data_IF_312219161191
#
_entry.id   IF_312219161191
#
_cell.length_a   1.000
_cell.length_b   1.000
_cell.length_c   1.000
_cell.angle_alpha   90.00
_cell.angle_beta   90.00
_cell.angle_gamma   90.00
#
_symmetry.space_group_name_H-M   'P 1'
#
loop_
_entity.id
_entity.type
_entity.pdbx_description
1 polymer ?
#
# COMPACT_ATOMS: atom_id res chain seq x y z
N UNK A 1 -1.37 12.69 15.79
CA UNK A 1 -1.40 11.74 15.02
C UNK A 1 -1.03 11.94 13.63
N UNK A 2 -0.03 11.53 13.14
CA UNK A 2 0.32 11.55 11.77
C UNK A 2 -0.54 10.88 10.10
N UNK A 3 -0.49 10.80 9.73
CA UNK A 3 -1.33 10.53 8.35
C UNK A 3 -1.47 8.63 8.30
N UNK A 4 0.19 8.21 8.70
CA UNK A 4 -0.25 6.79 8.92
C UNK A 4 -1.00 5.94 10.22
N UNK A 5 -0.56 6.75 10.94
CA UNK A 5 -1.25 6.22 12.28
C UNK A 5 -2.58 6.60 11.88
N UNK A 6 -3.25 7.30 11.51
CA UNK A 6 -4.64 7.97 11.35
C UNK A 6 -5.19 6.37 10.52
N UNK A 7 -4.48 6.06 9.20
CA UNK A 7 -4.97 5.19 8.10
C UNK A 7 -4.96 3.67 8.87
N UNK A 8 -3.67 3.68 9.78
CA UNK A 8 -4.10 2.21 10.54
C UNK A 8 -4.78 2.41 10.99
N UNK A 9 -5.22 3.17 12.41
CA UNK A 9 -6.62 3.06 12.71
C UNK A 9 -7.72 2.76 12.55
N UNK A 10 -8.15 3.52 10.92
CA UNK A 10 -9.48 3.90 10.21
C UNK A 10 -9.59 1.75 10.16
N UNK A 11 -8.46 1.46 9.17
CA UNK A 11 -8.55 -0.12 8.99
C UNK A 11 -8.46 -1.22 9.93
N UNK A 12 -8.15 -0.56 10.75
CA UNK A 12 -8.34 -1.24 12.71
C UNK A 12 -9.82 -1.30 12.75
N UNK A 13 -10.45 -0.12 12.91
CA UNK A 13 -11.53 -0.15 13.31
C UNK A 13 -12.91 0.23 12.45
N UNK A 14 -12.75 0.29 11.48
CA UNK A 14 -13.55 1.06 9.78
C UNK A 14 -13.28 -0.45 8.94
N UNK A 15 -12.05 -1.04 8.71
CA UNK A 15 -11.73 -1.93 7.60
C UNK A 15 -11.17 -1.32 6.47
N UNK A 16 -11.46 0.39 6.29
CA UNK A 16 -11.42 1.02 5.12
C UNK A 16 -11.13 2.56 5.93
N UNK A 17 -10.00 3.30 4.96
CA UNK A 17 -9.61 4.37 5.15
C UNK A 17 -9.17 4.93 3.82
N UNK A 18 -8.58 6.38 3.98
CA UNK A 18 -8.18 6.81 2.52
C UNK A 18 -6.52 7.75 3.25
N UNK A 19 -5.79 7.77 2.18
CA UNK A 19 -4.37 8.78 2.01
C UNK A 19 -4.09 8.82 1.40
N UNK A 20 -3.14 9.82 1.11
CA UNK A 20 -2.16 10.22 -0.28
C UNK A 20 -1.00 10.34 0.18
N UNK A 21 -1.01 9.21 -0.74
CA UNK A 21 0.59 8.94 -1.25
C UNK A 21 1.45 10.12 -2.13
N UNK A 22 2.74 10.14 -2.03
CA UNK A 22 3.74 10.82 -2.38
C UNK A 22 5.09 10.34 -2.79
N UNK A 23 5.76 10.72 -3.75
CA UNK A 23 6.79 10.06 -4.21
C UNK A 23 6.57 9.77 -5.74
N UNK A 24 7.63 9.08 -6.39
CA UNK A 24 8.16 8.91 -7.33
C UNK A 24 8.19 7.17 -7.45
N UNK A 25 8.15 6.33 -6.75
CA UNK A 25 8.30 4.99 -6.41
C UNK A 25 7.29 4.51 -7.17
N UNK A 26 6.18 4.74 -7.13
CA UNK A 26 5.61 3.96 -8.41
C UNK A 26 4.42 4.40 -9.47
N UNK A 27 5.19 5.22 -10.01
CA UNK A 27 5.10 5.62 -11.51
C UNK A 27 5.66 4.40 -12.69
N UNK A 28 4.67 4.44 -13.27
CA UNK A 28 3.33 5.29 -14.06
C UNK A 28 2.05 4.86 -13.29
N UNK A 29 2.23 4.34 -12.52
CA UNK A 29 0.91 3.29 -12.18
C UNK A 29 0.12 4.28 -11.00
N UNK A 30 1.15 5.02 -9.83
CA UNK A 30 0.31 5.96 -8.80
C UNK A 30 1.19 7.39 -8.98
N UNK A 31 0.24 8.19 -9.57
CA UNK A 31 0.89 9.64 -9.14
C UNK A 31 0.91 10.01 -7.70
N UNK A 32 2.69 11.08 -7.98
CA UNK A 32 2.54 11.63 -6.61
C UNK A 32 1.19 12.03 -6.49
N UNK A 33 0.70 12.37 -5.37
CA UNK A 33 -0.36 13.30 -4.93
C UNK A 33 -1.60 12.34 -5.36
N UNK A 34 -1.63 10.91 -5.37
CA UNK A 34 -2.72 10.44 -5.43
C UNK A 34 -3.67 9.87 -4.47
N UNK A 35 -4.96 10.10 -3.77
CA UNK A 35 -5.50 9.75 -3.84
C UNK A 35 -5.50 8.32 -3.26
N UNK A 36 -5.38 7.64 -2.29
CA UNK A 36 -5.60 6.15 -2.53
C UNK A 36 -6.36 5.49 -1.15
N UNK A 37 -7.50 4.77 -1.79
CA UNK A 37 -8.67 4.32 -0.62
C UNK A 37 -7.90 3.03 -0.73
N UNK A 38 -7.83 2.19 0.54
CA UNK A 38 -7.23 0.86 1.10
C UNK A 38 -8.54 -0.02 1.64
N UNK A 39 -8.10 -1.07 1.71
CA UNK A 39 -9.21 -2.02 2.07
C UNK A 39 -8.51 -2.90 3.05
N UNK A 40 -8.36 -3.24 4.34
CA UNK A 40 -8.40 -4.39 5.47
C UNK A 40 -8.32 -5.19 4.91
N UNK A 41 -7.57 -6.75 4.54
CA UNK A 41 -7.67 -8.06 4.06
C UNK A 41 -7.29 -8.83 5.05
N UNK A 42 -7.87 -10.39 5.18
CA UNK A 42 -7.41 -11.74 6.15
C UNK A 42 -6.05 -11.95 5.70
N UNK A 43 -6.03 -11.63 4.40
CA UNK A 43 -4.80 -12.01 3.50
C UNK A 43 -3.83 -11.42 2.43
N UNK A 44 -3.35 -11.43 1.72
CA UNK A 44 -2.86 -10.25 0.72
C UNK A 44 -1.84 -11.51 -0.03
N UNK A 45 -2.22 -10.68 -1.89
CA UNK A 45 -1.79 -11.67 -2.62
C UNK A 45 -0.19 -10.96 -3.75
N UNK A 46 0.45 -11.57 -4.49
CA UNK A 46 1.24 -10.88 -5.08
C UNK A 46 0.39 -10.20 -6.22
N UNK A 47 1.01 -8.61 -6.43
CA UNK A 47 0.62 -8.10 -7.09
C UNK A 47 -0.30 -6.77 -6.88
N UNK A 48 -0.45 -7.09 -5.39
CA UNK A 48 -1.07 -5.72 -4.62
C UNK A 48 -0.50 -4.71 -3.87
N UNK A 49 -1.07 -3.55 -4.44
CA UNK A 49 -0.06 -2.57 -3.90
C UNK A 49 -0.76 -2.71 -2.18
N UNK A 50 0.35 -2.23 -1.64
CA UNK A 50 -0.50 -2.07 0.27
C UNK A 50 0.28 -1.01 0.62
N UNK A 51 -0.48 -0.73 2.00
CA UNK A 51 0.52 0.23 3.00
C UNK A 51 0.75 -0.43 4.04
N UNK A 52 2.13 -0.77 4.70
CA UNK A 52 2.64 -1.53 5.56
C UNK A 52 4.20 -1.02 5.74
N UNK A 53 4.67 -1.93 6.82
CA UNK A 53 5.79 -1.48 7.68
C UNK A 53 7.12 -2.64 7.35
N UNK A 54 8.13 -2.36 6.56
CA UNK A 54 9.03 -2.92 6.25
C UNK A 54 10.56 -2.20 6.95
N UNK A 55 11.32 -3.01 8.15
CA UNK A 55 12.14 -2.71 9.16
C UNK A 55 11.95 -1.18 9.59
N UNK A 56 10.62 -1.42 10.29
CA UNK A 56 10.76 -0.04 11.08
C UNK A 56 9.78 1.30 10.32
N UNK A 57 9.72 1.35 8.70
CA UNK A 57 9.84 2.25 8.26
C UNK A 57 8.27 1.94 7.51
N UNK A 58 7.39 3.00 7.69
CA UNK A 58 5.65 2.97 6.96
C UNK A 58 6.30 3.15 5.12
N UNK A 59 5.65 2.10 4.85
CA UNK A 59 5.48 2.24 3.01
C UNK A 59 4.20 2.21 2.85
N UNK A 60 3.78 3.72 2.58
CA UNK A 60 2.29 4.26 2.04
C UNK A 60 2.05 3.57 0.96
N UNK A 61 2.92 2.92 -0.45
CA UNK A 61 2.07 2.49 -1.42
C UNK A 61 3.38 1.72 -2.07
N UNK A 62 3.12 0.18 -2.17
CA UNK A 62 4.35 -0.58 -2.47
C UNK A 62 3.98 -2.30 -3.30
N UNK A 63 4.51 -2.67 -4.00
CA UNK A 63 3.72 -3.85 -4.87
C UNK A 63 4.07 -4.75 -3.82
N UNK A 64 3.25 -5.87 -3.50
CA UNK A 64 4.12 -7.45 -3.20
C UNK A 64 4.22 -7.76 -4.40
N UNK A 65 5.51 -8.34 -4.56
CA UNK A 65 6.11 -9.56 -5.52
C UNK A 65 6.44 -10.83 -5.52
N UNK A 66 6.63 -11.11 -3.85
CA UNK A 66 6.86 -12.50 -3.46
C UNK A 66 6.03 -12.72 -2.40
N UNK A 67 5.53 -13.99 -2.47
CA UNK A 67 4.75 -14.39 -0.93
C UNK A 67 5.55 -15.59 -0.14
N UNK A 68 6.20 -15.84 1.20
CA UNK A 68 6.92 -16.84 1.86
C UNK A 68 5.99 -17.14 3.03
N UNK A 69 5.96 -18.23 3.28
CA UNK A 69 5.71 -18.66 4.62
C UNK A 69 6.08 -17.98 5.80
N UNK A 70 7.48 -18.29 5.54
CA UNK A 70 8.31 -17.45 6.82
C UNK A 70 8.98 -16.46 6.79
N UNK A 71 8.71 -15.62 5.95
CA UNK A 71 9.72 -14.38 5.80
C UNK A 71 8.01 -13.58 5.39
N UNK A 72 7.06 -13.60 5.03
CA UNK A 72 5.64 -12.92 4.81
C UNK A 72 5.69 -12.66 3.35
N UNK A 73 6.00 -11.08 2.92
CA UNK A 73 5.65 -10.53 1.87
C UNK A 73 6.77 -9.93 1.49
N UNK A 74 7.22 -9.90 0.09
CA UNK A 74 8.12 -9.22 -0.64
C UNK A 74 7.77 -7.77 -1.10
N UNK A 75 8.17 -6.86 -0.69
CA UNK A 75 7.52 -5.47 -0.80
C UNK A 75 8.33 -4.78 -1.98
N UNK A 76 8.26 -4.06 -3.34
CA UNK A 76 9.17 -3.80 -3.79
C UNK A 76 8.74 -2.58 -4.68
N UNK A 77 8.85 -1.29 -5.16
CA UNK A 77 8.36 -0.28 -5.95
C UNK A 77 8.32 -0.82 -7.36
N UNK A 78 7.54 0.12 -7.74
CA UNK A 78 7.50 -0.33 -9.37
C UNK A 78 8.69 -0.12 -10.48
N UNK A 79 9.82 0.37 -9.75
CA UNK A 79 11.11 0.62 -10.63
C UNK A 79 12.09 -0.78 -10.40
N UNK A 80 11.39 -1.66 -9.63
CA UNK A 80 12.65 -3.09 -9.29
C UNK A 80 13.05 -3.31 -8.35
N UNK A 81 12.79 -2.20 -7.85
CA UNK A 81 13.82 -2.03 -6.11
C UNK A 81 12.98 -3.04 -4.75
N UNK A 82 13.78 -3.92 -4.55
CA UNK A 82 13.23 -4.69 -3.38
C UNK A 82 13.29 -3.90 -1.94
N UNK A 83 12.13 -3.01 -1.39
CA UNK A 83 12.37 -2.78 -0.50
C UNK A 83 12.87 -4.20 0.98
N UNK A 84 12.24 -5.03 1.06
CA UNK A 84 12.60 -6.25 1.86
C UNK A 84 11.04 -7.08 2.23
N UNK A 85 11.53 -7.95 2.84
CA UNK A 85 10.50 -8.71 3.20
C UNK A 85 9.57 -8.52 4.74
N UNK A 86 8.10 -8.30 4.88
CA UNK A 86 7.51 -8.03 6.15
C UNK A 86 6.52 -9.22 6.05
N UNK A 87 5.83 -9.33 7.44
CA UNK A 87 4.69 -9.88 7.89
C UNK A 87 3.53 -8.78 8.38
N UNK A 88 3.96 -7.58 7.92
CA UNK A 88 2.90 -6.48 8.57
C UNK A 88 2.50 -5.76 7.07
N UNK A 89 0.99 -6.04 6.94
CA UNK A 89 0.26 -4.96 6.11
C UNK A 89 -0.55 -4.47 6.48
N UNK A 90 -1.33 -3.33 6.91
CA UNK A 90 -2.08 -2.49 7.25
C UNK A 90 -3.50 -2.82 6.29
N UNK A 91 -3.19 -2.62 4.83
CA UNK A 91 -4.36 -2.94 4.33
C UNK A 91 -3.65 -2.52 2.14
N UNK A 92 -4.70 -2.98 1.53
CA UNK A 92 -4.47 -3.02 0.03
C UNK A 92 -4.79 -1.81 -0.44
N UNK A 93 -4.46 -1.34 -1.48
CA UNK A 93 -5.26 -0.31 -2.38
C UNK A 93 -6.38 -0.64 -2.90
N UNK A 94 -7.36 -0.65 -3.04
CA UNK A 94 -8.67 -0.92 -4.11
C UNK A 94 -8.98 0.59 -5.13
N UNK A 95 -8.55 1.38 -4.72
CA UNK A 95 -8.89 2.56 -5.54
C UNK A 95 -8.04 3.65 -5.58
N UNK A 96 -7.18 4.44 -6.79
CA UNK A 96 -6.29 5.59 -6.79
C UNK A 96 -7.14 6.70 -7.49
N UNK A 97 -7.29 7.81 -7.01
CA UNK A 97 -7.69 9.12 -7.45
C UNK A 97 -6.82 10.06 -7.53
N UNK A 98 -6.38 10.65 -8.67
CA UNK A 98 -5.67 11.65 -9.23
C UNK A 98 -6.64 12.59 -10.10
N UNK A 99 -6.21 13.88 -9.82
CA UNK A 99 -6.93 15.00 -10.05
C UNK A 99 -8.10 14.61 -10.87
N UNK A 100 -8.96 14.26 -10.20
CA UNK A 100 -10.84 13.97 -9.81
C UNK A 100 -10.85 12.60 -10.82
N UNK A 101 -10.15 11.87 -11.14
CA UNK A 101 -9.92 10.99 -11.63
C UNK A 101 -9.50 9.84 -11.78
N UNK A 102 -10.09 8.04 -11.74
CA UNK A 102 -9.70 7.45 -11.12
C UNK A 102 -8.70 7.02 -12.12
N UNK A 103 -7.50 6.74 -11.67
CA UNK A 103 -5.84 6.34 -12.28
C UNK A 103 -5.70 4.66 -12.05
N UNK A 104 -6.14 4.09 -10.95
CA UNK A 104 -6.40 2.79 -10.33
C UNK A 104 -7.47 2.00 -9.76
N UNK A 105 -7.87 1.02 -9.89
CA UNK A 105 -8.99 0.16 -9.53
C UNK A 105 -8.25 -1.07 -9.33
N UNK A 106 -8.29 -1.94 -8.37
CA UNK A 106 -8.27 -3.34 -8.35
C UNK A 106 -9.51 -4.11 -7.17
N UNK A 107 -10.68 -4.67 -8.27
CA UNK A 107 -11.72 -5.41 -7.36
C UNK A 107 -10.90 -6.44 -6.69
#
# INVERSE_FOLDING_TARGET
MNKYERLKNELETVGTGKMKAFGASMLPILKSGTLLTFRREPAYTVGDIVFCKVKGRYIDAHKITKTDANKGYLIANNHGFENGWTKVIYGRVILGEYDNRVIYRKV
#
